data_IF_078285265020
#
_entry.id   IF_078285265020
#
_cell.length_a   1.000
_cell.length_b   1.000
_cell.length_c   1.000
_cell.angle_alpha   90.00
_cell.angle_beta   90.00
_cell.angle_gamma   90.00
#
_symmetry.space_group_name_H-M   'P 1'
#
loop_
_entity.id
_entity.type
_entity.pdbx_description
1 polymer ?
#
# COMPACT_ATOMS: atom_id res chain seq x y z
N UNK A 1 -0.79 -25.54 -17.38
CA UNK A 1 -1.40 -24.04 -16.62
C UNK A 1 -2.13 -24.45 -15.71
N UNK A 2 -2.10 -24.67 -14.54
CA UNK A 2 -2.98 -25.08 -13.57
C UNK A 2 -3.95 -23.89 -12.99
N UNK A 3 -4.70 -23.55 -13.78
CA UNK A 3 -5.44 -22.29 -12.98
C UNK A 3 -5.48 -22.29 -11.54
N UNK A 4 -5.09 -21.92 -10.71
CA UNK A 4 -4.94 -21.36 -9.60
C UNK A 4 -6.49 -21.17 -9.00
N UNK A 5 -6.82 -22.15 -7.98
CA UNK A 5 -8.50 -21.79 -7.72
C UNK A 5 -8.55 -20.33 -6.93
N UNK A 6 -9.17 -19.65 -7.09
CA UNK A 6 -9.25 -18.35 -6.46
C UNK A 6 -9.97 -18.77 -5.65
N UNK A 7 -9.57 -18.45 -4.20
CA UNK A 7 -10.35 -18.48 -3.23
C UNK A 7 -11.68 -17.31 -3.22
N UNK A 8 -13.01 -18.32 -3.23
CA UNK A 8 -13.87 -17.40 -3.71
C UNK A 8 -14.30 -16.45 -1.89
N UNK A 9 -13.80 -16.56 -0.93
CA UNK A 9 -13.53 -15.75 -0.01
C UNK A 9 -13.14 -14.31 0.48
N UNK A 10 -11.89 -14.77 -0.32
CA UNK A 10 -10.84 -13.87 -0.36
C UNK A 10 -11.45 -12.65 -1.31
N UNK A 11 -12.26 -13.40 -2.44
CA UNK A 11 -12.47 -12.36 -3.58
C UNK A 11 -13.91 -11.60 -3.33
N UNK A 12 -14.19 -12.49 -1.93
CA UNK A 12 -15.74 -11.67 -1.16
C UNK A 12 -15.46 -10.75 -0.66
N UNK A 13 -14.42 -10.70 -0.33
CA UNK A 13 -13.72 -9.52 1.01
C UNK A 13 -13.44 -8.57 0.14
N UNK A 14 -12.41 -8.63 -0.84
CA UNK A 14 -11.73 -7.83 -1.52
C UNK A 14 -13.07 -6.95 -2.22
N UNK A 15 -14.29 -7.56 -3.19
CA UNK A 15 -15.03 -6.99 -3.31
C UNK A 15 -16.12 -6.38 -2.35
N UNK A 16 -16.11 -6.78 -0.76
CA UNK A 16 -16.49 -5.78 0.00
C UNK A 16 -15.72 -4.47 0.41
N UNK A 17 -13.87 -4.74 0.13
CA UNK A 17 -13.51 -3.60 0.81
C UNK A 17 -13.39 -2.35 -0.43
N UNK A 18 -13.39 -2.84 -1.69
CA UNK A 18 -13.84 -1.80 -2.83
C UNK A 18 -14.91 -1.59 -2.83
N UNK A 19 -16.16 -2.23 -2.33
CA UNK A 19 -17.36 -1.38 -2.20
C UNK A 19 -17.41 -0.47 -1.03
N UNK A 20 -16.91 -0.62 0.30
CA UNK A 20 -16.19 0.01 1.09
C UNK A 20 -15.78 1.54 1.23
N UNK A 21 -14.62 1.23 0.19
CA UNK A 21 -13.84 2.38 -0.20
C UNK A 21 -14.84 3.54 -1.50
N UNK A 22 -16.15 2.81 -2.37
CA UNK A 22 -16.32 3.22 -3.09
C UNK A 22 -17.38 4.68 -2.10
N UNK A 23 -18.00 3.61 -1.64
CA UNK A 23 -19.19 4.26 -0.71
C UNK A 23 -18.44 5.84 0.38
N UNK A 24 -17.45 5.86 0.63
CA UNK A 24 -16.42 6.66 1.26
C UNK A 24 -16.35 7.49 0.24
N UNK A 25 -15.68 7.80 -1.16
CA UNK A 25 -15.83 8.33 -1.74
C UNK A 25 -16.81 8.94 -2.65
N UNK A 26 -18.19 8.24 -2.78
CA UNK A 26 -19.57 8.95 -2.21
C UNK A 26 -19.86 9.86 -1.35
N UNK A 27 -19.40 9.99 -0.38
CA UNK A 27 -19.81 10.29 0.81
C UNK A 27 -21.12 10.16 1.25
N UNK A 28 -21.09 8.73 1.55
CA UNK A 28 -21.99 7.84 1.92
C UNK A 28 -22.32 7.19 2.96
N UNK A 29 -21.25 6.94 3.66
CA UNK A 29 -20.44 6.59 4.77
C UNK A 29 -19.04 6.87 4.74
N UNK A 30 -18.80 7.36 6.40
CA UNK A 30 -17.55 8.18 6.29
C UNK A 30 -16.15 6.84 6.78
N UNK A 31 -16.76 5.79 7.62
CA UNK A 31 -16.20 4.62 7.70
C UNK A 31 -15.64 3.81 6.81
N UNK A 32 -16.33 3.98 5.41
CA UNK A 32 -15.50 2.82 4.25
C UNK A 32 -13.93 2.65 4.48
N UNK A 33 -13.22 4.08 4.80
CA UNK A 33 -12.27 4.11 4.55
C UNK A 33 -11.36 2.96 4.64
N UNK A 34 -12.10 1.94 5.88
CA UNK A 34 -11.57 0.85 6.29
C UNK A 34 -11.58 -0.59 5.75
N UNK A 35 -11.97 -0.16 3.99
CA UNK A 35 -11.47 -1.11 3.37
C UNK A 35 -10.15 -1.35 2.83
N UNK A 36 -9.40 0.17 2.82
CA UNK A 36 -8.03 -0.19 2.90
C UNK A 36 -7.41 -0.63 3.64
N UNK A 37 -7.62 -0.85 4.93
CA UNK A 37 -6.85 -1.82 6.00
C UNK A 37 -7.50 -3.42 5.51
N UNK A 38 -8.42 -3.42 5.28
CA UNK A 38 -8.67 -4.95 4.56
C UNK A 38 -8.36 -5.17 3.26
N UNK A 39 -7.78 -4.00 2.49
CA UNK A 39 -6.87 -4.70 1.45
C UNK A 39 -5.36 -4.91 2.27
N UNK A 40 -4.80 -4.04 2.65
CA UNK A 40 -3.86 -4.79 3.38
C UNK A 40 -3.55 -5.88 3.97
N UNK A 41 -4.49 -6.25 4.71
CA UNK A 41 -4.56 -7.36 5.11
C UNK A 41 -4.76 -8.56 4.94
N UNK A 42 -5.42 -7.98 3.55
CA UNK A 42 -5.60 -9.50 3.05
C UNK A 42 -4.21 -9.40 1.44
N UNK A 43 -3.27 -8.46 1.53
CA UNK A 43 -2.24 -8.50 0.68
C UNK A 43 -1.22 -9.16 1.75
N UNK A 44 -0.82 -8.65 2.93
CA UNK A 44 -0.48 -9.63 4.15
C UNK A 44 -0.63 -10.56 3.89
N UNK A 45 -1.48 -11.32 4.15
CA UNK A 45 -2.03 -12.80 4.48
C UNK A 45 -1.41 -13.57 3.13
N UNK A 46 -1.98 -13.18 1.90
CA UNK A 46 -1.28 -14.12 0.60
C UNK A 46 0.23 -13.69 0.41
N UNK A 47 0.84 -12.88 0.53
CA UNK A 47 1.98 -12.56 0.46
C UNK A 47 3.06 -13.79 0.93
N UNK A 48 2.09 -13.30 2.55
CA UNK A 48 3.30 -14.46 3.49
C UNK A 48 2.90 -15.70 2.87
N UNK A 49 1.58 -16.34 2.67
CA UNK A 49 1.42 -17.57 2.63
C UNK A 49 1.93 -18.32 1.25
N UNK A 50 2.34 -17.41 0.14
CA UNK A 50 3.36 -17.43 -0.61
C UNK A 50 4.75 -17.57 -0.68
N UNK A 51 5.13 -16.85 0.31
CA UNK A 51 6.80 -16.75 0.68
C UNK A 51 6.48 -18.30 1.44
N UNK A 52 5.75 -18.74 2.02
CA UNK A 52 6.07 -19.75 2.91
C UNK A 52 6.07 -20.98 2.50
N UNK A 53 4.89 -20.91 1.36
CA UNK A 53 4.66 -22.17 0.50
C UNK A 53 6.14 -22.37 -0.39
N UNK A 54 6.34 -21.19 -1.25
CA UNK A 54 7.41 -21.32 -1.91
C UNK A 54 8.62 -21.91 -1.44
N UNK A 55 9.12 -21.83 -0.30
CA UNK A 55 10.09 -21.89 0.89
C UNK A 55 10.02 -23.47 1.10
N UNK A 56 8.98 -23.27 1.49
CA UNK A 56 8.87 -24.83 1.72
C UNK A 56 8.57 -26.17 0.34
N UNK A 57 8.33 -25.64 -0.49
CA UNK A 57 8.68 -26.60 -1.40
C UNK A 57 9.63 -26.14 -2.66
N UNK A 58 10.62 -25.56 -2.27
CA UNK A 58 11.79 -25.46 -3.08
C UNK A 58 12.69 -24.92 -2.09
N UNK A 59 12.95 -24.68 -0.79
CA UNK A 59 13.97 -24.36 0.43
C UNK A 59 14.57 -23.44 0.10
N UNK A 60 13.77 -22.51 -0.83
CA UNK A 60 14.74 -20.91 -1.08
C UNK A 60 13.33 -20.26 -1.44
N UNK A 61 13.87 -18.99 -1.76
CA UNK A 61 12.72 -18.16 -2.10
C UNK A 61 13.19 -17.09 -3.45
N UNK A 62 12.53 -17.14 -4.31
CA UNK A 62 12.75 -16.67 -5.96
C UNK A 62 12.84 -15.15 -5.65
N UNK A 63 13.42 -13.88 -5.05
CA UNK A 63 13.04 -12.47 -4.85
C UNK A 63 13.03 -11.84 -6.06
N UNK A 64 13.89 -12.21 -7.52
CA UNK A 64 13.87 -11.60 -8.17
C UNK A 64 12.65 -11.82 -8.99
N UNK A 65 12.46 -13.17 -9.37
CA UNK A 65 10.99 -13.80 -9.93
C UNK A 65 9.72 -13.26 -9.24
N UNK A 66 10.26 -12.74 -7.88
CA UNK A 66 8.46 -12.11 -7.15
C UNK A 66 8.47 -10.60 -7.51
N UNK A 67 9.72 -9.86 -7.47
CA UNK A 67 9.14 -8.02 -7.65
C UNK A 67 9.63 -8.47 -9.09
N UNK A 68 10.11 -9.12 -10.12
CA UNK A 68 9.68 -9.03 -11.67
C UNK A 68 7.97 -9.02 -11.87
N UNK A 69 7.95 -10.49 -11.35
CA UNK A 69 5.70 -10.26 -11.10
C UNK A 69 5.38 -9.23 -11.06
N UNK A 70 5.54 -8.51 -9.72
CA UNK A 70 4.99 -7.49 -9.44
C UNK A 70 4.96 -6.40 -10.12
N UNK A 71 6.39 -6.39 -10.32
CA UNK A 71 6.70 -4.88 -11.33
C UNK A 71 5.43 -5.03 -12.56
N UNK A 72 6.13 -6.19 -13.43
CA UNK A 72 4.77 -6.31 -14.77
C UNK A 72 3.57 -6.10 -14.48
N UNK A 73 3.00 -6.61 -13.20
CA UNK A 73 1.72 -6.01 -13.39
C UNK A 73 1.50 -4.81 -12.54
N UNK A 74 1.95 -4.26 -11.83
CA UNK A 74 1.71 -2.64 -11.27
C UNK A 74 2.18 -1.66 -11.77
N UNK A 75 3.53 -1.44 -12.28
CA UNK A 75 4.23 -0.48 -13.29
C UNK A 75 3.41 -0.43 -14.26
N UNK A 76 3.02 -0.92 -15.37
CA UNK A 76 2.16 -0.60 -16.62
C UNK A 76 0.96 0.31 -16.37
N UNK A 77 0.16 0.00 -15.35
CA UNK A 77 -0.97 0.42 -14.63
C UNK A 77 -0.73 2.00 -14.30
N UNK A 78 -0.06 1.78 -13.27
CA UNK A 78 0.40 2.79 -12.55
C UNK A 78 1.11 3.82 -13.27
N UNK A 79 2.00 3.86 -13.78
CA UNK A 79 2.46 4.69 -14.82
C UNK A 79 1.82 5.25 -15.84
N UNK A 80 1.15 4.54 -16.80
CA UNK A 80 -0.38 4.85 -17.55
C UNK A 80 -1.24 5.98 -16.86
N UNK A 81 -1.44 5.81 -15.80
CA UNK A 81 -2.47 6.38 -15.17
C UNK A 81 -1.51 8.04 -14.64
N UNK A 82 -0.97 8.00 -14.10
CA UNK A 82 0.08 9.44 -13.66
C UNK A 82 0.40 9.78 -15.11
N UNK A 83 0.67 9.32 -16.25
CA UNK A 83 1.38 9.92 -17.29
C UNK A 83 0.14 10.57 -17.84
N UNK A 84 -1.05 9.76 -17.78
CA UNK A 84 -2.16 10.58 -18.49
C UNK A 84 -2.75 11.88 -17.70
N UNK A 85 -2.87 11.67 -16.24
CA UNK A 85 -3.24 12.33 -14.80
C UNK A 85 -2.14 13.66 -15.66
N UNK A 86 -0.69 13.72 -15.66
CA UNK A 86 0.50 14.72 -15.67
C UNK A 86 -0.35 15.06 -17.37
N UNK A 87 -0.42 14.37 -18.14
CA UNK A 87 -1.25 15.22 -19.41
C UNK A 87 -2.37 16.17 -19.65
N UNK A 88 -3.03 15.45 -18.68
CA UNK A 88 -4.47 16.08 -19.35
C UNK A 88 -4.36 17.34 -17.62
N UNK A 89 -3.41 17.28 -16.61
CA UNK A 89 -3.25 18.39 -15.71
C UNK A 89 -2.29 19.64 -16.50
N UNK A 90 -1.69 19.12 -17.28
CA UNK A 90 -0.96 20.17 -18.02
C UNK A 90 -1.54 20.87 -18.47
N UNK A 91 -2.78 20.45 -19.55
CA UNK A 91 -4.04 21.20 -20.02
C UNK A 91 -4.41 22.28 -19.92
N UNK A 92 -5.27 21.34 -18.15
CA UNK A 92 -6.63 22.07 -17.90
C UNK A 92 -6.36 23.25 -16.72
N UNK A 93 -4.80 22.61 -16.01
CA UNK A 93 -4.36 23.44 -14.71
C UNK A 93 -3.91 24.80 -15.13
N UNK A 94 -3.75 26.07 -14.02
CA UNK A 94 -3.00 26.78 -14.02
C UNK A 94 -1.39 26.53 -13.93
N UNK A 95 -0.66 27.06 -14.35
CA UNK A 95 1.06 27.04 -14.03
C UNK A 95 1.32 27.20 -13.14
N UNK A 96 0.54 28.08 -12.06
CA UNK A 96 0.83 28.24 -10.16
C UNK A 96 0.84 26.81 -10.09
N UNK A 97 -0.34 25.75 -10.04
CA UNK A 97 -0.37 24.46 -9.75
C UNK A 97 0.61 23.41 -10.24
N UNK A 98 0.66 23.46 -11.40
CA UNK A 98 1.80 22.55 -11.91
C UNK A 98 3.20 21.98 -11.61
N UNK A 99 3.86 22.99 -10.77
CA UNK A 99 4.84 22.48 -10.15
C UNK A 99 4.23 20.99 -9.19
N UNK A 100 3.81 21.71 -8.34
CA UNK A 100 3.94 21.53 -7.12
C UNK A 100 2.87 19.48 -7.26
N UNK A 101 2.09 19.77 -8.74
CA UNK A 101 1.60 18.22 -9.29
C UNK A 101 2.64 17.74 -9.37
N UNK A 102 3.82 18.06 -10.47
CA UNK A 102 4.85 17.77 -10.56
C UNK A 102 5.44 16.74 -9.88
N UNK A 103 5.82 17.71 -8.61
CA UNK A 103 6.35 17.08 -7.19
C UNK A 103 5.76 15.56 -6.54
N UNK A 104 4.18 15.97 -6.56
CA UNK A 104 3.19 14.75 -6.52
C UNK A 104 3.46 13.30 -7.04
N UNK A 105 3.17 14.15 -8.44
CA UNK A 105 3.51 12.86 -9.49
C UNK A 105 4.66 12.05 -9.40
N UNK A 106 5.85 12.88 -9.12
CA UNK A 106 7.60 12.07 -9.10
C UNK A 106 7.03 11.37 -7.91
N UNK A 107 6.73 11.66 -6.62
CA UNK A 107 6.61 11.20 -5.55
C UNK A 107 5.71 9.97 -5.87
N UNK A 108 4.61 9.93 -6.07
CA UNK A 108 3.87 8.34 -6.36
C UNK A 108 4.73 7.59 -7.45
N UNK A 109 5.06 7.95 -8.74
CA UNK A 109 5.91 7.52 -9.55
C UNK A 109 7.45 6.81 -8.39
N UNK A 110 7.29 7.03 -7.70
CA UNK A 110 9.05 6.40 -6.63
C UNK A 110 8.37 5.53 -5.52
N UNK A 111 6.89 5.76 -4.88
CA UNK A 111 6.26 4.99 -4.10
C UNK A 111 6.53 5.50 -2.81
N UNK A 112 7.01 7.07 -2.83
CA UNK A 112 6.95 8.01 -1.60
C UNK A 112 6.29 8.99 -1.32
N UNK A 113 4.69 8.69 -2.17
CA UNK A 113 3.87 10.10 -1.78
C UNK A 113 2.76 9.88 -0.36
N UNK A 114 2.72 8.79 0.36
CA UNK A 114 2.61 8.56 1.60
C UNK A 114 3.25 9.63 2.55
N UNK A 115 4.47 9.58 2.35
CA UNK A 115 5.30 10.55 3.17
C UNK A 115 5.15 12.09 2.88
N UNK A 116 5.29 12.32 1.09
CA UNK A 116 4.96 13.91 1.07
C UNK A 116 3.67 14.44 1.40
N UNK A 117 2.78 13.32 1.55
CA UNK A 117 1.17 13.64 1.60
C UNK A 117 1.06 14.11 3.21
N UNK A 118 1.55 13.49 4.29
CA UNK A 118 1.75 13.52 5.50
C UNK A 118 1.94 14.90 6.15
N UNK A 119 3.16 14.77 5.53
CA UNK A 119 3.87 16.22 5.51
C UNK A 119 3.11 17.76 5.04
N UNK A 120 2.96 17.70 3.51
CA UNK A 120 2.21 18.58 2.87
C UNK A 120 0.79 18.58 4.15
N UNK A 121 0.01 17.64 4.59
CA UNK A 121 -1.17 18.09 5.41
C UNK A 121 -1.27 18.53 6.21
N UNK A 122 0.03 18.57 6.78
CA UNK A 122 0.90 19.30 8.28
C UNK A 122 1.39 20.65 8.17
N UNK A 123 1.14 21.26 6.90
CA UNK A 123 1.90 22.20 6.43
C UNK A 123 0.74 23.45 6.40
N UNK A 124 0.88 23.95 7.38
CA UNK A 124 -0.36 25.79 8.09
C UNK A 124 -0.72 25.95 6.34
N UNK A 125 0.14 25.92 5.69
CA UNK A 125 -0.01 26.86 3.97
C UNK A 125 -1.27 25.82 3.25
N UNK A 126 -1.46 24.87 3.52
CA UNK A 126 -2.23 24.14 2.51
C UNK A 126 -3.52 23.66 2.80
N UNK A 127 -3.32 24.07 4.44
CA UNK A 127 -5.28 23.47 5.61
C UNK A 127 -5.86 24.10 4.43
N UNK A 128 -6.56 24.82 3.81
CA UNK A 128 -7.36 25.09 2.60
C UNK A 128 -6.84 24.61 0.88
N UNK A 129 -5.87 24.06 0.73
CA UNK A 129 -5.92 23.83 -0.77
C UNK A 129 -6.35 22.97 -1.16
N UNK A 130 -6.83 22.69 -2.23
CA UNK A 130 -7.41 21.67 -3.09
C UNK A 130 -6.42 20.34 -3.10
N UNK A 131 -6.91 19.09 -2.72
CA UNK A 131 -6.14 18.39 -2.97
C UNK A 131 -5.61 17.88 -4.20
N UNK A 132 -3.97 16.97 -3.96
CA UNK A 132 -3.39 16.68 -5.13
C UNK A 132 -4.97 15.62 -6.03
N UNK A 133 -4.79 15.71 -7.26
CA UNK A 133 -5.56 14.53 -8.51
C UNK A 133 -4.97 13.32 -7.95
N UNK A 134 -3.69 13.12 -7.59
CA UNK A 134 -2.84 12.02 -7.56
C UNK A 134 -2.86 11.33 -5.99
N UNK A 135 -3.53 11.93 -4.81
CA UNK A 135 -3.37 12.12 -3.24
C UNK A 135 -3.61 10.31 -3.33
N UNK A 136 -4.52 9.78 -3.65
CA UNK A 136 -4.97 8.01 -3.57
C UNK A 136 -4.19 7.42 -3.87
N UNK A 137 -2.54 7.49 -4.65
CA UNK A 137 -1.04 6.88 -4.75
C UNK A 137 -0.84 6.66 -3.18
N UNK A 138 -0.56 7.58 -2.29
CA UNK A 138 -0.41 7.01 -0.62
C UNK A 138 -0.56 5.85 -0.09
N UNK A 139 -1.84 5.07 -0.77
CA UNK A 139 -1.91 3.76 -0.10
C UNK A 139 -1.35 2.43 -0.88
N UNK A 140 -1.61 3.44 -2.27
CA UNK A 140 -0.25 2.69 -3.27
C UNK A 140 1.07 2.55 -2.13
N UNK A 141 1.65 3.76 -2.38
CA UNK A 141 2.88 3.78 -2.13
C UNK A 141 3.30 3.21 -0.50
N UNK A 142 2.17 2.69 0.47
CA UNK A 142 2.38 1.88 1.66
C UNK A 142 2.48 0.82 1.44
N UNK A 143 1.67 0.20 0.26
CA UNK A 143 1.34 -1.09 -0.11
C UNK A 143 3.02 -1.50 -0.59
N UNK A 144 3.24 -1.06 -1.69
CA UNK A 144 4.36 -1.27 -2.17
C UNK A 144 5.96 -1.00 -1.37
N UNK A 145 5.85 -0.40 -0.45
CA UNK A 145 7.00 -0.55 0.35
C UNK A 145 6.92 -1.99 1.55
N UNK A 146 5.66 -2.34 1.68
CA UNK A 146 5.37 -3.25 2.46
C UNK A 146 5.74 -4.55 1.45
N UNK A 147 6.02 -4.65 0.44
CA UNK A 147 6.44 -5.83 -0.71
C UNK A 147 7.62 -5.65 -0.91
N UNK A 148 7.97 -4.47 -0.59
CA UNK A 148 9.71 -4.36 -0.40
C UNK A 148 10.40 -5.17 0.69
N UNK A 149 9.95 -4.50 1.93
CA UNK A 149 10.54 -5.30 2.98
C UNK A 149 9.95 -6.53 3.68
N UNK A 150 8.74 -6.78 3.61
CA UNK A 150 8.04 -7.99 3.89
C UNK A 150 8.59 -9.72 3.77
N UNK A 151 8.91 -9.83 2.58
CA UNK A 151 9.08 -10.89 1.76
C UNK A 151 10.65 -10.74 2.55
N UNK A 152 11.95 -9.90 2.72
CA UNK A 152 13.11 -10.29 3.29
C UNK A 152 12.71 -10.90 4.80
N UNK A 153 11.31 -9.74 5.30
CA UNK A 153 11.51 -10.36 6.56
C UNK A 153 11.07 -12.01 6.72
N UNK A 154 9.72 -12.36 6.22
CA UNK A 154 9.43 -13.33 6.44
C UNK A 154 10.60 -14.45 5.69
N UNK A 155 11.47 -13.95 5.01
CA UNK A 155 12.34 -14.66 4.33
C UNK A 155 13.41 -15.21 6.03
N UNK A 156 14.05 -14.13 6.19
CA UNK A 156 14.79 -14.15 6.85
C UNK A 156 14.08 -14.88 8.47
N UNK A 157 13.10 -14.45 9.10
CA UNK A 157 12.75 -15.38 10.25
C UNK A 157 12.41 -17.00 10.17
N UNK A 158 12.44 -17.17 8.72
CA UNK A 158 12.48 -18.74 8.57
C UNK A 158 13.78 -19.30 8.37
N UNK A 159 14.95 -18.24 8.15
CA UNK A 159 15.85 -19.18 8.18
C UNK A 159 16.15 -19.28 9.75
N UNK A 160 16.07 -18.45 10.54
CA UNK A 160 16.31 -18.68 12.36
C UNK A 160 15.52 -19.96 12.93
N UNK A 161 13.89 -19.78 12.68
CA UNK A 161 13.55 -20.91 13.17
C UNK A 161 12.23 -21.51 12.38
N UNK A 162 12.13 -21.32 10.93
CA UNK A 162 11.20 -21.93 10.56
C UNK A 162 9.58 -20.88 10.61
N UNK A 163 8.47 -22.26 10.53
CA UNK A 163 7.46 -21.56 10.97
C UNK A 163 7.16 -21.08 12.38
N UNK A 164 7.65 -21.17 13.24
CA UNK A 164 7.27 -20.69 14.81
C UNK A 164 8.09 -19.48 14.74
N UNK A 165 9.28 -19.37 14.47
CA UNK A 165 9.70 -17.52 14.30
C UNK A 165 9.46 -16.95 13.35
N UNK A 166 8.21 -17.12 12.36
CA UNK A 166 7.66 -16.32 11.59
C UNK A 166 6.45 -16.27 12.46
N UNK A 167 5.72 -17.11 12.94
CA UNK A 167 4.43 -16.40 13.46
C UNK A 167 4.85 -15.29 15.09
N UNK A 168 5.80 -16.36 15.72
CA UNK A 168 6.32 -15.57 16.89
C UNK A 168 6.67 -13.65 16.18
N UNK A 169 7.90 -13.84 15.17
CA UNK A 169 8.10 -12.69 14.66
C UNK A 169 6.97 -11.46 14.15
N UNK A 170 5.84 -12.08 13.15
CA UNK A 170 4.86 -11.53 12.96
C UNK A 170 3.88 -10.77 14.45
N UNK A 171 3.60 -12.36 15.07
CA UNK A 171 2.61 -11.46 15.81
C UNK A 171 3.47 -10.62 17.10
N UNK A 172 4.89 -10.46 17.06
CA UNK A 172 5.41 -9.37 18.07
C UNK A 172 5.45 -8.20 17.09
N UNK A 173 5.87 -7.89 15.28
CA UNK A 173 5.75 -6.92 14.66
C UNK A 173 4.07 -6.11 14.91
N UNK A 174 3.08 -6.71 15.11
CA UNK A 174 1.45 -6.72 15.14
C UNK A 174 1.72 -6.07 16.20
N UNK A 175 1.75 -6.96 17.80
CA UNK A 175 1.64 -5.88 18.83
C UNK A 175 2.45 -4.76 19.15
N UNK A 176 3.71 -4.76 18.77
CA UNK A 176 4.32 -3.87 19.21
C UNK A 176 3.79 -2.34 17.85
N UNK A 177 3.54 -2.71 16.99
CA UNK A 177 3.02 -1.76 15.75
C UNK A 177 1.53 -1.27 16.92
N UNK A 178 0.84 -1.99 16.88
CA UNK A 178 -0.40 -1.62 17.82
C UNK A 178 -0.28 -0.55 19.20
N UNK A 179 0.77 -1.15 20.02
CA UNK A 179 1.03 0.10 21.08
C UNK A 179 1.71 0.99 20.59
N UNK A 180 2.40 1.18 18.95
CA UNK A 180 2.92 2.27 18.83
C UNK A 180 2.34 3.19 18.44
N UNK A 181 1.17 2.80 17.63
CA UNK A 181 -0.17 3.31 16.72
C UNK A 181 -0.48 3.82 18.06
N UNK A 182 -1.11 3.58 19.16
CA UNK A 182 -1.94 4.05 20.33
C UNK A 182 -0.83 5.45 21.04
N UNK A 183 0.38 5.14 21.33
CA UNK A 183 1.29 5.82 22.04
C UNK A 183 1.24 6.95 20.61
N UNK A 184 1.08 7.40 19.26
CA UNK A 184 1.49 7.96 18.46
C UNK A 184 0.33 8.86 18.00
N UNK A 185 -1.09 8.24 18.30
CA UNK A 185 -2.22 8.99 18.44
C UNK A 185 -2.71 9.82 19.61
N UNK A 186 -2.18 9.24 20.69
CA UNK A 186 -2.12 10.14 22.01
C UNK A 186 -1.23 11.84 22.15
N UNK A 187 -0.02 11.64 21.07
CA UNK A 187 0.94 12.44 20.75
C UNK A 187 0.61 13.41 19.94
N UNK A 188 0.66 12.76 18.56
CA UNK A 188 0.78 13.45 17.58
C UNK A 188 -0.76 12.68 16.90
N UNK A 189 -1.63 13.37 16.96
CA UNK A 189 -3.05 12.66 16.10
C UNK A 189 -2.92 12.96 14.52
N UNK A 190 -1.80 13.75 14.17
CA UNK A 190 -1.25 13.73 12.53
C UNK A 190 -0.88 12.14 12.21
N UNK A 191 -0.33 11.29 12.94
CA UNK A 191 0.21 10.44 12.85
C UNK A 191 -0.26 9.09 12.86
N UNK A 192 -1.61 9.43 13.38
CA UNK A 192 -2.96 7.73 14.26
C UNK A 192 -3.64 7.73 12.97
#
# INVERSE_FOLDING_TARGET
MTQRERNPQIQALRALAAGLVLIYHAKWFDGGYIGVDIFYVISGYLITGLIIKEIELTSDFGFKSFYLRRAKRLLPASLGILSLTAVISWLVLPATVRTDLGKDIFAATIYVSNYLFAFWQNDYQNLNATPSPVIHYWSLAVEEQFYIFWPIAIYTLWKFGKRTAVLAGVSAITISSFFFSLYLTERSPIWA
#
